data_IF_266111211444
#
_entry.id   IF_266111211444
#
_cell.length_a   1.000
_cell.length_b   1.000
_cell.length_c   1.000
_cell.angle_alpha   90.00
_cell.angle_beta   90.00
_cell.angle_gamma   90.00
#
_symmetry.space_group_name_H-M   'P 1'
#
loop_
_entity.id
_entity.type
_entity.pdbx_description
1 polymer ?
#
# COMPACT_ATOMS: atom_id res chain seq x y z
N UNK A 1 1.30 4.37 4.86
CA UNK A 1 2.53 4.29 4.99
C UNK A 1 2.20 3.99 6.78
N UNK A 2 3.64 3.37 7.25
CA UNK A 2 3.10 3.24 9.31
C UNK A 2 2.61 4.48 9.87
N UNK A 3 1.73 4.04 10.51
CA UNK A 3 1.00 5.24 11.72
C UNK A 3 1.97 5.81 12.65
N UNK A 4 3.55 5.10 13.15
CA UNK A 4 4.38 5.77 14.09
C UNK A 4 5.24 4.11 13.69
N UNK A 5 6.89 4.50 14.14
CA UNK A 5 7.74 4.01 14.07
C UNK A 5 7.99 2.76 14.41
N UNK A 6 6.81 1.86 13.54
CA UNK A 6 6.54 0.34 13.79
C UNK A 6 8.04 -0.52 13.87
N UNK A 7 9.10 -0.17 13.24
CA UNK A 7 10.49 -0.92 13.48
C UNK A 7 10.48 -1.76 15.12
N UNK A 8 10.26 -0.12 15.72
CA UNK A 8 10.51 -0.13 17.19
C UNK A 8 9.36 -1.19 17.83
N UNK A 9 9.14 -2.17 18.46
CA UNK A 9 8.17 -2.99 19.54
C UNK A 9 7.59 -2.01 20.07
N UNK A 10 8.00 -1.05 20.70
CA UNK A 10 7.29 -0.50 21.59
C UNK A 10 6.40 0.68 20.90
N UNK A 11 6.72 0.96 19.52
CA UNK A 11 5.81 2.07 18.73
C UNK A 11 5.43 0.89 17.91
N UNK A 12 5.28 -0.38 17.29
CA UNK A 12 4.38 -0.85 16.98
C UNK A 12 2.88 -1.20 16.31
N UNK A 13 2.46 -1.23 17.64
CA UNK A 13 1.23 -1.76 18.05
C UNK A 13 -0.06 -0.87 17.33
N UNK A 14 0.18 0.84 17.28
CA UNK A 14 -0.95 1.37 16.30
C UNK A 14 -1.16 0.96 15.14
N UNK A 15 0.30 0.89 14.35
CA UNK A 15 0.39 -0.17 12.79
C UNK A 15 -0.49 -1.08 13.05
N UNK A 16 0.27 -2.42 14.16
CA UNK A 16 -0.07 -3.37 13.36
C UNK A 16 -1.85 -3.13 13.79
N UNK A 17 -2.21 -2.93 14.71
CA UNK A 17 -4.05 -3.23 14.79
C UNK A 17 -4.15 -2.57 13.38
N UNK A 18 -4.03 -0.99 12.95
CA UNK A 18 -4.74 -0.47 11.93
C UNK A 18 -4.24 -1.63 10.95
N UNK A 19 -3.63 -2.34 10.39
CA UNK A 19 -3.56 -3.31 9.61
C UNK A 19 -4.44 -4.46 9.96
N UNK A 20 -4.61 -4.90 11.02
CA UNK A 20 -5.83 -6.04 11.22
C UNK A 20 -6.90 -5.35 10.91
N UNK A 21 -7.39 -4.52 11.69
CA UNK A 21 -8.58 -4.03 11.14
C UNK A 21 -9.10 -3.51 9.81
N UNK A 22 -7.86 -2.99 8.91
CA UNK A 22 -8.29 -2.67 7.26
C UNK A 22 -8.20 -4.03 6.89
N UNK A 23 -7.52 -5.17 7.19
CA UNK A 23 -7.90 -5.95 6.43
C UNK A 23 -9.37 -7.17 7.04
N UNK A 24 -9.41 -7.28 8.23
CA UNK A 24 -10.94 -7.69 8.74
C UNK A 24 -12.16 -7.05 8.10
N UNK A 25 -11.43 -5.94 7.48
CA UNK A 25 -12.83 -4.97 6.89
C UNK A 25 -13.30 -5.21 5.70
N UNK A 26 -11.57 -5.37 4.73
CA UNK A 26 -11.97 -6.34 3.66
C UNK A 26 -12.00 -7.33 3.31
N UNK A 27 -11.83 -8.47 4.16
CA UNK A 27 -12.41 -9.62 3.64
C UNK A 27 -14.04 -9.59 4.12
N UNK A 28 -14.31 -9.03 4.97
CA UNK A 28 -15.85 -8.97 4.70
C UNK A 28 -16.82 -7.82 4.21
N UNK A 29 -15.83 -7.41 2.81
CA UNK A 29 -16.53 -6.75 1.92
C UNK A 29 -16.62 -5.09 1.84
N UNK A 30 -16.49 -4.80 3.55
CA UNK A 30 -17.08 -3.56 3.72
C UNK A 30 -16.11 -2.77 3.29
N UNK A 31 -14.60 -2.84 2.56
CA UNK A 31 -13.46 -1.97 2.87
C UNK A 31 -13.05 -2.13 1.40
N UNK A 32 -12.65 -1.43 0.57
CA UNK A 32 -11.75 -1.60 -0.95
C UNK A 32 -10.67 -0.78 0.20
N UNK A 33 -9.63 -1.85 -0.23
CA UNK A 33 -8.44 -0.95 0.53
C UNK A 33 -7.51 -1.16 -0.16
N UNK A 34 -6.57 -0.10 -0.30
CA UNK A 34 -5.41 0.41 -1.60
C UNK A 34 -3.88 0.55 -0.70
N UNK A 35 -2.95 -0.49 -0.62
CA UNK A 35 -1.93 -0.08 0.32
C UNK A 35 -0.32 0.42 -0.66
N UNK A 36 0.24 1.30 -0.59
CA UNK A 36 1.30 1.46 -1.41
C UNK A 36 2.49 1.97 -0.05
N UNK A 37 3.79 1.06 -1.43
CA UNK A 37 5.09 1.23 -0.63
C UNK A 37 5.62 0.07 -0.02
N UNK A 38 7.04 -0.05 -0.16
CA UNK A 38 7.73 -0.94 0.85
C UNK A 38 7.89 -0.89 2.41
N UNK A 39 7.39 0.38 2.39
CA UNK A 39 7.38 0.20 4.50
C UNK A 39 5.65 -0.46 4.78
N UNK A 40 4.95 0.02 3.88
CA UNK A 40 3.51 -0.63 4.09
C UNK A 40 3.46 -1.75 4.00
N UNK A 41 4.46 -2.70 2.85
CA UNK A 41 4.38 -4.27 2.96
C UNK A 41 5.28 -4.29 4.17
N UNK A 42 6.00 -3.59 4.37
CA UNK A 42 6.74 -3.80 5.65
C UNK A 42 6.43 -3.95 6.86
N UNK A 43 5.20 -3.45 7.52
CA UNK A 43 3.66 -2.97 8.19
C UNK A 43 2.67 -4.29 8.31
N UNK A 44 2.54 -4.91 7.17
CA UNK A 44 1.76 -6.01 6.18
C UNK A 44 2.16 -7.24 7.39
N UNK A 45 3.43 -7.68 6.70
CA UNK A 45 4.45 -8.70 7.32
C UNK A 45 4.56 -8.07 8.57
N UNK A 46 4.51 -7.25 9.21
CA UNK A 46 4.71 -6.97 10.76
C UNK A 46 3.48 -7.73 11.60
N UNK A 47 3.00 -7.24 11.06
CA UNK A 47 0.86 -7.27 11.54
C UNK A 47 0.68 -9.31 11.09
N UNK A 48 1.35 -9.83 10.77
CA UNK A 48 1.33 -11.44 10.34
C UNK A 48 0.89 -11.63 9.26
N UNK A 49 0.17 -9.99 8.04
CA UNK A 49 -1.09 -9.91 7.26
C UNK A 49 -0.06 -10.66 5.59
N UNK A 50 -1.03 -10.52 4.75
CA UNK A 50 -0.53 -10.87 3.51
C UNK A 50 -1.04 -9.74 2.87
N UNK A 51 -0.49 -9.91 0.76
CA UNK A 51 -0.88 -9.21 0.14
C UNK A 51 -2.32 -9.36 0.01
N UNK A 52 -3.01 -10.60 0.08
CA UNK A 52 -3.78 -11.37 -0.75
C UNK A 52 -5.59 -11.16 0.94
N UNK A 53 -5.05 -10.34 2.00
CA UNK A 53 -5.53 -9.41 3.11
C UNK A 53 -5.98 -7.97 2.55
N UNK A 54 -5.49 -7.65 1.30
CA UNK A 54 -6.18 -5.97 1.28
C UNK A 54 -6.74 -6.19 -0.30
N UNK A 55 -7.11 -5.10 -1.10
CA UNK A 55 -7.60 -5.41 -2.42
C UNK A 55 -6.46 -4.74 -3.17
N UNK A 56 -5.90 -4.20 -3.35
CA UNK A 56 -4.46 -3.69 -4.05
C UNK A 56 -3.69 -3.28 -2.92
N UNK A 57 -2.29 -3.98 -3.25
CA UNK A 57 -0.95 -3.29 -2.88
C UNK A 57 0.06 -3.30 -3.89
N UNK A 58 0.35 -1.61 -4.04
CA UNK A 58 1.34 -1.21 -5.10
C UNK A 58 2.29 -1.14 -4.10
N UNK A 59 4.00 -1.64 -4.87
CA UNK A 59 4.94 -1.23 -4.34
C UNK A 59 5.94 -0.29 -4.86
N UNK A 60 5.17 0.42 -5.60
CA UNK A 60 5.98 1.91 -5.90
C UNK A 60 5.07 2.73 -4.87
N UNK A 61 5.57 3.44 -3.80
CA UNK A 61 5.08 3.62 -2.79
C UNK A 61 4.93 5.37 -3.73
N UNK A 62 5.99 5.94 -3.63
CA UNK A 62 6.19 7.79 -4.23
C UNK A 62 5.36 7.54 -5.31
N UNK A 63 5.88 7.20 -6.09
CA UNK A 63 4.96 7.24 -7.98
C UNK A 63 4.06 7.13 -7.90
N UNK A 64 3.30 5.95 -6.78
CA UNK A 64 1.81 6.03 -6.71
C UNK A 64 0.97 7.23 -5.83
N UNK A 65 1.88 8.00 -4.67
CA UNK A 65 1.31 8.46 -4.61
C UNK A 65 0.93 10.14 -5.57
N UNK A 66 2.17 9.96 -6.06
CA UNK A 66 2.07 11.19 -7.21
C UNK A 66 1.37 10.97 -8.62
N UNK A 67 0.62 9.52 -8.78
CA UNK A 67 -0.61 9.30 -9.75
C UNK A 67 -1.90 9.64 -8.62
N UNK A 68 -1.97 9.28 -7.68
CA UNK A 68 -3.11 9.35 -7.22
C UNK A 68 -3.49 10.82 -6.60
N UNK A 69 -2.25 11.85 -6.55
CA UNK A 69 -2.43 13.59 -6.54
C UNK A 69 -2.98 14.50 -8.10
N UNK A 70 -3.09 13.18 -8.67
CA UNK A 70 -3.46 13.54 -9.98
C UNK A 70 -2.19 13.39 -11.10
N UNK A 71 -1.01 13.46 -11.27
CA UNK A 71 0.38 14.11 -11.38
C UNK A 71 0.60 13.22 -12.68
N UNK A 72 0.82 13.58 -13.87
CA UNK A 72 1.17 12.66 -15.04
C UNK A 72 2.09 11.80 -14.67
N UNK A 73 2.32 10.01 -15.13
CA UNK A 73 3.45 9.43 -14.79
C UNK A 73 4.34 9.37 -16.15
N UNK A 74 5.58 10.25 -16.38
CA UNK A 74 6.08 10.45 -17.06
C UNK A 74 6.54 9.05 -18.02
N UNK A 75 6.71 7.72 -17.13
CA UNK A 75 6.80 6.13 -17.72
C UNK A 75 5.57 5.72 -18.02
N UNK A 76 4.94 5.65 -18.11
CA UNK A 76 3.74 5.55 -18.58
C UNK A 76 3.08 6.35 -19.77
N UNK A 77 3.24 7.87 -19.74
CA UNK A 77 3.10 8.56 -20.68
C UNK A 77 3.82 7.82 -21.80
N UNK A 78 5.08 7.51 -21.63
CA UNK A 78 6.11 7.37 -22.66
C UNK A 78 5.96 5.86 -23.09
N UNK A 79 5.15 4.66 -22.41
CA UNK A 79 4.80 3.86 -22.93
C UNK A 79 3.44 3.69 -23.88
N UNK A 80 2.75 4.63 -23.88
CA UNK A 80 1.36 4.80 -24.57
C UNK A 80 1.52 5.58 -25.95
N UNK A 81 2.76 6.38 -25.97
CA UNK A 81 2.98 6.98 -27.27
C UNK A 81 4.21 5.93 -28.12
N UNK A 82 4.20 5.06 -27.58
CA UNK A 82 5.53 4.06 -27.72
C UNK A 82 4.70 3.32 -29.17
N UNK A 83 4.94 3.51 -30.29
CA UNK A 83 4.72 2.91 -31.73
C UNK A 83 4.74 1.20 -31.24
N UNK A 84 3.25 0.60 -31.76
CA UNK A 84 3.14 -0.34 -31.42
C UNK A 84 3.45 -0.98 -32.50
N UNK A 85 4.95 -2.20 -32.86
CA UNK A 85 5.21 -2.92 -33.73
C UNK A 85 4.52 -4.02 -33.27
#
# INVERSE_FOLDING_TARGET
GPIGVFEHSAFANGTVEVMRVVSNLTHKGKLTSVIGGGDSLSAVNAAGLTDKDFTYISTGGGAFLSWLSGDEMPGVAALQNAPNN
#
